data_IF_097649328769
#
_entry.id   IF_097649328769
#
_cell.length_a   1.000
_cell.length_b   1.000
_cell.length_c   1.000
_cell.angle_alpha   90.00
_cell.angle_beta   90.00
_cell.angle_gamma   90.00
#
_symmetry.space_group_name_H-M   'P 1'
#
loop_
_entity.id
_entity.type
_entity.pdbx_description
1 polymer ?
#
# COMPACT_ATOMS: atom_id res chain seq x y z
N UNK A 1 -2.81 14.92 -9.19
CA UNK A 1 -1.09 14.84 -8.63
C UNK A 1 -0.75 13.35 -9.16
N UNK A 2 0.19 13.35 -9.69
CA UNK A 2 0.83 12.13 -10.24
C UNK A 2 2.01 11.72 -8.97
N UNK A 3 2.82 10.30 -8.99
CA UNK A 3 3.64 10.23 -8.20
C UNK A 3 4.95 11.12 -8.86
N UNK A 4 4.97 10.90 -10.05
CA UNK A 4 6.15 11.77 -10.80
C UNK A 4 6.06 13.12 -10.76
N UNK A 5 4.90 13.53 -11.09
CA UNK A 5 5.09 15.25 -10.54
C UNK A 5 5.34 15.97 -9.36
N UNK A 6 4.90 14.93 -8.47
CA UNK A 6 4.60 15.24 -7.18
C UNK A 6 6.54 15.05 -6.89
N UNK A 7 6.94 14.34 -7.11
CA UNK A 7 8.38 13.95 -6.43
C UNK A 7 9.32 14.78 -7.98
N UNK A 8 9.20 15.49 -8.83
CA UNK A 8 9.75 16.55 -9.69
C UNK A 8 10.10 14.84 -11.05
N UNK A 9 10.29 13.71 -10.99
CA UNK A 9 11.10 13.00 -11.47
C UNK A 9 11.32 13.17 -13.17
N UNK A 10 10.49 14.22 -13.86
CA UNK A 10 10.34 14.79 -14.73
C UNK A 10 10.39 13.63 -16.14
N UNK A 11 9.89 12.49 -15.65
CA UNK A 11 9.61 10.69 -16.53
C UNK A 11 8.30 10.89 -16.94
N UNK A 12 8.27 10.51 -18.03
CA UNK A 12 7.04 9.47 -18.23
C UNK A 12 6.69 8.10 -18.40
N UNK A 13 5.28 7.45 -17.99
CA UNK A 13 5.46 6.38 -17.30
C UNK A 13 6.73 4.98 -18.19
N UNK A 14 6.47 5.39 -19.92
CA UNK A 14 7.44 4.57 -20.82
C UNK A 14 8.90 4.23 -19.80
N UNK A 15 9.33 5.20 -19.17
CA UNK A 15 10.70 4.99 -18.72
C UNK A 15 11.10 5.26 -17.44
N UNK A 16 9.75 4.58 -16.09
CA UNK A 16 9.52 4.30 -14.95
C UNK A 16 9.86 2.73 -14.85
N UNK A 17 10.56 2.53 -14.09
CA UNK A 17 10.14 0.91 -13.50
C UNK A 17 9.48 1.04 -12.70
N UNK A 18 8.20 1.90 -12.80
CA UNK A 18 7.01 1.59 -11.56
C UNK A 18 6.24 2.29 -12.27
N UNK A 19 4.77 1.54 -11.79
CA UNK A 19 3.34 2.50 -12.28
C UNK A 19 3.63 4.10 -11.70
N UNK A 20 3.24 4.50 -12.72
CA UNK A 20 2.90 6.22 -12.11
C UNK A 20 1.55 6.41 -11.83
N UNK A 21 1.12 6.46 -10.14
CA UNK A 21 0.17 6.66 -9.84
C UNK A 21 -0.51 7.80 -9.34
N UNK A 22 -1.64 8.65 -9.40
CA UNK A 22 -2.14 9.74 -9.03
C UNK A 22 -2.15 9.42 -7.75
N UNK A 23 -1.75 10.34 -6.91
CA UNK A 23 -1.63 10.49 -5.30
C UNK A 23 -2.84 10.75 -4.66
N UNK A 24 -4.08 11.51 -5.04
CA UNK A 24 -5.25 12.02 -4.91
C UNK A 24 -6.96 11.38 -5.27
N UNK A 25 -6.15 9.89 -5.74
CA UNK A 25 -7.70 9.37 -5.82
C UNK A 25 -7.47 8.16 -4.75
N UNK A 26 -7.02 7.64 -4.15
CA UNK A 26 -7.19 6.61 -3.25
C UNK A 26 -9.08 6.03 -2.65
N UNK A 27 -9.02 5.22 -2.90
CA UNK A 27 -9.93 4.29 -2.72
C UNK A 27 -10.09 3.99 -1.69
N UNK A 28 -11.36 4.23 -0.26
CA UNK A 28 -11.17 3.68 0.68
C UNK A 28 -11.73 2.08 0.92
N UNK A 29 -10.65 1.30 1.36
CA UNK A 29 -10.56 -0.06 1.16
C UNK A 29 -11.14 -0.51 2.84
N UNK A 30 -12.24 -1.47 3.00
CA UNK A 30 -12.38 -2.38 3.94
C UNK A 30 -11.33 -3.64 4.19
N UNK A 31 -10.23 -3.77 4.96
CA UNK A 31 -9.91 -4.79 5.52
C UNK A 31 -10.48 -6.18 5.70
N UNK A 32 -10.74 -7.05 5.66
CA UNK A 32 -11.55 -8.21 6.37
C UNK A 32 -10.57 -9.13 7.65
N UNK A 33 -10.12 -8.91 8.99
CA UNK A 33 -8.97 -9.36 8.93
C UNK A 33 -9.05 -10.64 9.31
N UNK A 34 -10.55 -11.27 9.04
CA UNK A 34 -10.87 -12.35 9.48
C UNK A 34 -10.22 -13.57 8.13
N UNK A 35 -10.67 -12.95 6.66
CA UNK A 35 -10.22 -12.93 5.57
C UNK A 35 -8.39 -13.25 5.40
N UNK A 36 -7.51 -12.26 5.76
CA UNK A 36 -6.40 -12.00 5.72
C UNK A 36 -6.20 -13.37 6.94
N UNK A 37 -6.42 -13.71 8.09
CA UNK A 37 -5.70 -14.81 8.19
C UNK A 37 -6.27 -16.03 8.33
N UNK A 38 -7.17 -16.30 7.41
CA UNK A 38 -7.50 -17.26 6.86
C UNK A 38 -6.75 -17.49 5.12
N UNK A 39 -5.54 -16.98 4.88
CA UNK A 39 -4.36 -16.35 3.82
C UNK A 39 -3.60 -17.45 4.07
N UNK A 40 -3.50 -19.01 3.67
CA UNK A 40 -2.75 -19.77 3.65
C UNK A 40 -1.34 -19.49 3.11
N UNK A 41 -0.57 -18.63 2.33
CA UNK A 41 0.31 -17.98 1.75
C UNK A 41 1.67 -17.65 2.18
N UNK A 42 2.58 -17.39 1.89
CA UNK A 42 3.89 -16.75 2.48
C UNK A 42 3.23 -15.48 2.49
N UNK A 43 2.91 -14.87 1.25
CA UNK A 43 2.26 -13.70 1.12
C UNK A 43 1.43 -13.06 2.16
N UNK A 44 0.43 -14.41 2.51
CA UNK A 44 -1.13 -13.99 3.84
C UNK A 44 0.00 -13.75 5.19
N UNK A 45 1.10 -14.10 5.22
CA UNK A 45 1.91 -14.19 6.50
C UNK A 45 2.29 -13.05 6.93
N UNK A 46 3.06 -12.22 5.67
CA UNK A 46 3.69 -11.30 5.53
C UNK A 46 2.66 -10.22 5.86
N UNK A 47 1.36 -9.86 5.00
CA UNK A 47 0.64 -9.15 5.05
C UNK A 47 -0.10 -9.44 6.41
N UNK A 48 -0.57 -10.09 7.13
CA UNK A 48 -1.04 -10.35 8.42
C UNK A 48 -0.25 -9.53 9.74
N UNK A 49 1.59 -9.67 9.33
CA UNK A 49 2.36 -9.44 10.05
C UNK A 49 2.67 -7.62 10.35
N UNK A 50 2.82 -7.59 8.58
CA UNK A 50 2.56 -5.74 8.35
C UNK A 50 0.84 -4.94 9.33
N UNK A 51 -0.13 -6.20 8.71
CA UNK A 51 -0.86 -5.12 9.31
C UNK A 51 -0.69 -5.07 10.66
N UNK A 52 -0.25 -6.08 11.64
CA UNK A 52 -0.39 -5.91 12.93
C UNK A 52 0.34 -5.05 13.29
N UNK A 53 1.86 -4.77 13.00
CA UNK A 53 3.18 -3.88 12.55
C UNK A 53 2.41 -2.10 12.93
N UNK A 54 1.73 -2.09 11.62
CA UNK A 54 1.06 -0.85 11.11
C UNK A 54 -0.67 -0.85 12.45
N UNK A 55 -1.07 -1.22 12.61
CA UNK A 55 -2.21 -1.39 13.94
C UNK A 55 -1.20 -0.93 15.54
N UNK A 56 -0.46 -1.67 15.71
CA UNK A 56 0.41 -1.43 17.01
C UNK A 56 1.00 0.46 16.72
N UNK A 57 1.48 0.65 15.85
CA UNK A 57 2.13 2.20 15.77
C UNK A 57 1.27 3.06 15.37
N UNK A 58 -0.26 2.93 15.59
CA UNK A 58 -1.01 3.63 15.46
C UNK A 58 -1.91 3.71 17.38
N UNK A 59 -1.78 2.82 17.70
CA UNK A 59 -2.00 2.52 19.20
C UNK A 59 -1.57 3.28 20.22
N UNK A 60 -0.58 4.07 19.87
CA UNK A 60 0.15 4.66 20.99
C UNK A 60 -0.79 5.95 20.88
N UNK A 61 -2.13 6.59 21.52
CA UNK A 61 -2.59 7.74 22.01
C UNK A 61 -3.34 7.06 23.45
#
# INVERSE_FOLDING_TARGET
MRFSDYFGLKKKQAVLDFVDIPLETDVPVFLEPVAIKNLRSAWGHELASMLQTFLSSIEVH
#
